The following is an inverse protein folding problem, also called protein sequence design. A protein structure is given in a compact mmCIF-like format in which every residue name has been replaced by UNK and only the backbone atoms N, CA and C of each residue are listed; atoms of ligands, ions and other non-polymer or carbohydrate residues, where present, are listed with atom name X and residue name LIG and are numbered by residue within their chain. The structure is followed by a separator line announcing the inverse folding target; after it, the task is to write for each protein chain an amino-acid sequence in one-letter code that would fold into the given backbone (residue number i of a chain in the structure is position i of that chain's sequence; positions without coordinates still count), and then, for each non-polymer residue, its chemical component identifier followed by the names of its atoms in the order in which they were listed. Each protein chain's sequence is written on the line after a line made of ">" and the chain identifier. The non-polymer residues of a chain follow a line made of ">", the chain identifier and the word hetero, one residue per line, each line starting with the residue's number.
data_IF_699041346631
#
_entry.id   IF_699041346631
#
_cell.length_a   1.000
_cell.length_b   1.000
_cell.length_c   1.000
_cell.angle_alpha   90.00
_cell.angle_beta   90.00
_cell.angle_gamma   90.00
#
_symmetry.space_group_name_H-M   'P 1'
#
loop_
_entity.id
_entity.type
_entity.pdbx_description
1 polymer ?
#
# COMPACT_ATOMS: atom_id res chain seq x y z
N UNK A 1 -19.25 -9.79 -9.48
CA UNK A 1 -18.82 -9.30 -7.69
C UNK A 1 -19.66 -10.64 -7.17
N UNK A 2 -18.85 -10.64 -6.24
CA UNK A 2 -19.61 -12.04 -5.14
C UNK A 2 -21.24 -11.44 -4.84
N UNK A 3 -20.86 -10.02 -4.23
CA UNK A 3 -22.11 -9.76 -4.01
C UNK A 3 -23.40 -9.88 -4.71
N UNK A 4 -22.75 -9.34 -5.80
CA UNK A 4 -24.05 -9.47 -6.89
C UNK A 4 -24.53 -10.75 -7.53
N UNK A 5 -23.67 -11.90 -7.39
CA UNK A 5 -24.25 -13.25 -7.72
C UNK A 5 -24.66 -13.64 -6.24
N UNK A 6 -24.81 -13.43 -5.43
CA UNK A 6 -24.66 -13.72 -3.55
C UNK A 6 -26.31 -12.99 -3.64
N UNK A 7 -26.42 -11.75 -4.36
CA UNK A 7 -27.95 -11.18 -4.30
C UNK A 7 -28.78 -12.02 -5.68
N UNK A 8 -28.66 -12.78 -6.37
CA UNK A 8 -29.10 -13.25 -7.43
C UNK A 8 -29.10 -11.92 -8.62
N UNK A 9 -28.50 -10.99 -8.45
CA UNK A 9 -28.41 -10.14 -10.02
C UNK A 9 -27.14 -10.31 -10.80
N UNK A 10 -26.83 -11.55 -10.93
CA UNK A 10 -26.09 -11.87 -12.00
C UNK A 10 -26.09 -13.14 -11.93
N UNK A 11 -26.06 -13.91 -13.59
CA UNK A 11 -25.67 -15.01 -13.72
C UNK A 11 -24.80 -15.88 -13.24
N UNK A 12 -24.70 -17.45 -13.41
CA UNK A 12 -23.52 -17.92 -12.77
C UNK A 12 -22.48 -17.94 -13.92
N UNK A 13 -22.40 -17.69 -15.12
CA UNK A 13 -21.83 -17.55 -15.94
C UNK A 13 -20.66 -16.34 -16.11
N UNK A 14 -21.44 -15.29 -15.56
CA UNK A 14 -20.74 -14.42 -15.51
C UNK A 14 -19.77 -14.03 -14.01
N UNK A 15 -20.96 -14.74 -13.24
CA UNK A 15 -19.38 -15.25 -12.00
C UNK A 15 -18.46 -15.77 -11.91
N UNK A 16 -18.44 -17.02 -13.02
CA UNK A 16 -17.31 -17.92 -13.08
C UNK A 16 -16.36 -17.14 -14.09
N UNK A 17 -16.85 -16.19 -14.90
CA UNK A 17 -16.11 -15.26 -15.88
C UNK A 17 -15.14 -14.69 -15.13
N UNK A 18 -15.71 -13.95 -14.09
CA UNK A 18 -14.75 -13.22 -13.25
C UNK A 18 -13.98 -13.48 -12.10
N UNK A 19 -14.69 -14.84 -11.97
CA UNK A 19 -13.89 -16.01 -11.46
C UNK A 19 -12.47 -16.24 -11.44
N UNK A 20 -12.37 -16.95 -12.78
CA UNK A 20 -11.38 -16.86 -13.86
C UNK A 20 -10.58 -15.82 -14.11
N UNK A 21 -10.88 -14.89 -14.10
CA UNK A 21 -9.92 -13.51 -14.45
C UNK A 21 -9.59 -13.00 -13.08
N UNK A 22 -9.51 -13.35 -12.33
CA UNK A 22 -9.28 -12.99 -10.69
C UNK A 22 -7.71 -13.85 -11.10
N UNK A 23 -8.25 -15.06 -10.98
CA UNK A 23 -7.14 -16.59 -10.61
C UNK A 23 -6.03 -16.25 -12.06
N UNK A 24 -6.43 -15.55 -12.87
CA UNK A 24 -5.32 -15.29 -14.01
C UNK A 24 -4.68 -14.01 -13.47
N UNK A 25 -5.67 -13.04 -13.20
CA UNK A 25 -3.95 -12.15 -12.27
C UNK A 25 -3.52 -12.55 -11.45
N UNK A 26 -3.87 -12.96 -10.47
CA UNK A 26 -3.52 -13.83 -9.14
C UNK A 26 -1.94 -14.53 -9.18
N UNK A 27 -2.16 -15.69 -10.69
CA UNK A 27 -1.03 -16.87 -10.89
C UNK A 27 -0.02 -15.46 -11.88
N UNK A 28 -0.84 -14.77 -12.33
CA UNK A 28 0.78 -13.89 -13.05
C UNK A 28 1.43 -13.20 -12.09
N UNK A 29 0.77 -12.35 -11.18
CA UNK A 29 1.34 -11.70 -10.36
C UNK A 29 2.30 -12.60 -8.83
N UNK A 30 2.01 -13.42 -9.13
CA UNK A 30 2.78 -14.39 -8.06
C UNK A 30 4.03 -14.98 -9.20
N UNK A 31 3.48 -15.52 -10.40
CA UNK A 31 5.02 -15.76 -11.34
C UNK A 31 5.70 -14.30 -11.52
N UNK A 32 5.65 -13.01 -11.76
CA UNK A 32 6.41 -11.35 -12.24
C UNK A 32 6.70 -11.28 -10.30
N UNK A 33 6.51 -12.10 -9.03
CA UNK A 33 7.08 -12.13 -7.88
C UNK A 33 8.02 -13.01 -7.99
N UNK A 34 8.25 -14.12 -8.90
CA UNK A 34 9.04 -15.02 -8.77
C UNK A 34 10.31 -15.02 -10.13
N UNK A 35 9.70 -14.42 -10.98
CA UNK A 35 10.71 -14.23 -12.48
C UNK A 35 11.66 -13.25 -12.04
N UNK A 36 13.08 -13.37 -12.21
CA UNK A 36 14.22 -12.34 -11.77
C UNK A 36 14.54 -11.94 -12.93
N UNK A 37 14.83 -10.84 -13.48
CA UNK A 37 15.61 -10.44 -14.58
C UNK A 37 16.86 -9.88 -13.91
N UNK A 38 18.01 -10.53 -14.47
CA UNK A 38 19.38 -9.83 -14.35
C UNK A 38 19.67 -8.78 -15.30
N UNK A 39 20.38 -7.91 -15.21
CA UNK A 39 21.21 -7.07 -15.53
C UNK A 39 21.58 -7.38 -17.14
N UNK A 40 21.04 -6.79 -18.36
CA UNK A 40 21.30 -7.14 -19.48
C UNK A 40 21.45 -5.85 -20.40
N UNK A 41 22.29 -5.39 -21.47
CA UNK A 41 23.01 -4.53 -22.12
C UNK A 41 21.64 -4.56 -22.59
N UNK A 42 20.11 -5.27 -23.52
CA UNK A 42 19.73 -4.83 -24.18
C UNK A 42 18.31 -4.33 -23.44
N UNK A 43 18.20 -4.73 -22.07
CA UNK A 43 17.18 -3.95 -20.65
C UNK A 43 17.71 -3.23 -20.43
N UNK A 44 18.82 -3.04 -20.17
CA UNK A 44 19.25 -1.66 -19.59
C UNK A 44 19.39 -0.47 -20.79
N UNK A 45 19.50 -0.94 -21.86
CA UNK A 45 19.12 0.43 -22.95
C UNK A 45 17.76 0.47 -22.85
N UNK A 46 16.92 -0.59 -22.94
CA UNK A 46 15.29 -0.36 -22.75
C UNK A 46 14.66 0.77 -21.67
N UNK A 47 15.54 0.77 -20.84
CA UNK A 47 15.17 1.75 -19.18
C UNK A 47 15.56 2.41 -19.68
N UNK A 48 16.94 2.71 -20.34
CA UNK A 48 17.70 4.08 -20.44
C UNK A 48 16.65 5.18 -21.62
N UNK A 49 16.04 4.41 -22.76
CA UNK A 49 15.37 4.84 -23.42
C UNK A 49 13.97 5.22 -23.13
N UNK A 50 13.47 4.69 -21.80
CA UNK A 50 12.15 5.37 -21.25
C UNK A 50 12.36 5.83 -19.84
N UNK A 51 13.47 6.51 -19.77
CA UNK A 51 14.01 7.48 -19.07
C UNK A 51 14.01 7.15 -17.59
N UNK A 52 14.22 5.49 -17.32
CA UNK A 52 14.62 5.35 -16.26
C UNK A 52 15.98 4.80 -16.12
N UNK A 53 16.42 4.12 -14.65
CA UNK A 53 18.12 3.97 -14.35
C UNK A 53 17.66 2.53 -14.46
N UNK A 54 18.84 2.46 -15.48
CA UNK A 54 19.20 0.95 -15.49
C UNK A 54 19.87 -0.05 -14.34
N UNK A 55 19.89 -1.26 -14.76
CA UNK A 55 19.97 -1.99 -13.56
C UNK A 55 21.12 -2.29 -13.28
N UNK A 56 21.65 -2.48 -11.59
CA UNK A 56 23.18 -2.67 -11.26
C UNK A 56 22.80 -4.20 -11.01
N UNK A 57 21.87 -4.86 -10.08
CA UNK A 57 21.82 -6.04 -9.61
C UNK A 57 20.26 -6.43 -10.16
N UNK A 58 20.38 -7.86 -10.14
CA UNK A 58 19.18 -9.01 -10.58
C UNK A 58 17.62 -8.29 -9.45
N UNK A 59 16.83 -8.08 -10.16
CA UNK A 59 15.50 -7.42 -9.63
C UNK A 59 14.56 -8.50 -10.08
N UNK A 60 13.32 -8.76 -9.08
CA UNK A 60 12.05 -9.15 -9.54
C UNK A 60 11.55 -8.59 -10.36
N UNK A 61 10.84 -8.89 -11.78
CA UNK A 61 9.91 -8.47 -12.86
C UNK A 61 8.60 -7.47 -12.01
N UNK A 62 8.03 -7.94 -11.03
CA UNK A 62 6.96 -7.66 -10.10
C UNK A 62 7.82 -5.72 -9.64
N UNK A 63 8.85 -5.58 -9.03
CA UNK A 63 9.15 -4.62 -8.69
C UNK A 63 9.76 -4.12 -10.31
N UNK A 64 10.28 -4.60 -10.64
CA UNK A 64 10.59 -3.83 -12.08
C UNK A 64 9.86 -2.88 -12.71
N UNK A 65 8.35 -3.45 -12.44
CA UNK A 65 6.75 -2.70 -13.12
C UNK A 65 6.35 -1.76 -12.19
N UNK A 66 7.27 -1.74 -11.00
CA UNK A 66 6.57 -0.60 -9.89
C UNK A 66 7.42 0.84 -10.60
N UNK A 67 7.90 0.58 -12.16
CA UNK A 67 8.45 2.18 -12.03
C UNK A 67 7.22 2.20 -13.09
N UNK A 68 6.93 3.54 -12.94
CA UNK A 68 5.86 4.09 -13.95
C UNK A 68 5.95 4.01 -15.63
N UNK A 69 7.45 4.50 -16.00
CA UNK A 69 7.57 4.76 -17.55
C UNK A 69 7.66 2.80 -18.15
N UNK A 70 7.70 1.58 -17.29
CA UNK A 70 7.66 0.72 -17.54
C UNK A 70 6.70 -0.48 -17.70
N UNK A 71 6.16 -0.87 -18.54
CA UNK A 71 4.86 -1.54 -18.91
C UNK A 71 5.28 -3.22 -18.83
N UNK A 72 3.97 -4.00 -18.63
CA UNK A 72 3.98 -5.42 -18.72
C UNK A 72 4.95 -5.63 -20.07
N UNK A 73 4.28 -5.48 -20.95
CA UNK A 73 4.54 -5.28 -22.23
C UNK A 73 6.20 -4.86 -22.85
N UNK A 74 6.87 -4.27 -21.89
CA UNK A 74 7.84 -3.85 -22.27
C UNK A 74 9.05 -4.93 -21.70
N UNK A 75 8.48 -5.99 -20.98
CA UNK A 75 9.57 -7.01 -20.22
C UNK A 75 9.53 -8.26 -21.33
N UNK A 76 8.23 -8.93 -22.08
CA UNK A 76 8.60 -9.29 -23.03
C UNK A 76 9.30 -10.00 -23.55
N UNK A 77 10.44 -9.42 -24.34
CA UNK A 77 11.98 -9.73 -24.70
C UNK A 77 12.48 -9.89 -23.79
N UNK A 78 12.45 -10.10 -22.01
CA UNK A 78 13.33 -10.54 -21.17
C UNK A 78 12.89 -11.57 -20.98
N UNK A 79 11.06 -11.75 -20.90
CA UNK A 79 10.72 -12.72 -20.27
C UNK A 79 9.66 -14.14 -21.12
N UNK A 80 10.88 -15.27 -21.38
CA UNK A 80 10.58 -16.28 -22.37
C UNK A 80 9.37 -16.67 -22.19
N UNK A 81 8.99 -17.04 -20.90
CA UNK A 81 8.03 -18.14 -20.04
C UNK A 81 6.71 -17.16 -19.83
N UNK A 82 6.36 -16.00 -20.84
CA UNK A 82 5.54 -15.16 -20.52
C UNK A 82 4.19 -15.76 -20.84
N UNK A 83 3.04 -16.02 -20.21
CA UNK A 83 1.60 -16.84 -20.63
C UNK A 83 0.93 -16.18 -21.59
N UNK A 84 0.30 -16.43 -21.96
CA UNK A 84 -0.78 -15.67 -22.80
C UNK A 84 -2.18 -15.34 -22.31
N UNK A 85 -1.68 -14.29 -21.98
CA UNK A 85 -3.14 -13.40 -21.03
C UNK A 85 -4.11 -12.58 -22.22
N UNK A 86 -5.19 -12.68 -21.68
CA UNK A 86 -6.18 -11.38 -21.86
C UNK A 86 -5.98 -10.36 -21.71
N UNK A 87 -5.98 -9.50 -22.51
CA UNK A 87 -5.41 -7.58 -22.49
C UNK A 87 -6.59 -7.10 -21.00
N UNK A 88 -7.55 -7.70 -20.84
CA UNK A 88 -7.84 -6.96 -19.15
C UNK A 88 -6.98 -7.55 -18.12
N UNK A 89 -6.79 -9.17 -18.07
CA UNK A 89 -6.18 -9.52 -16.96
C UNK A 89 -4.91 -8.42 -16.90
N UNK A 90 -3.90 -8.61 -18.13
CA UNK A 90 -2.36 -8.04 -18.16
C UNK A 90 -2.84 -6.78 -17.34
N UNK A 91 -3.88 -5.67 -18.22
CA UNK A 91 -4.07 -4.29 -17.77
C UNK A 91 -4.08 -4.10 -16.20
N UNK A 92 -5.50 -5.08 -15.42
CA UNK A 92 -5.22 -4.85 -14.00
C UNK A 92 -4.00 -5.52 -13.39
N UNK A 93 -2.99 -6.64 -13.56
CA UNK A 93 -2.03 -6.98 -13.30
C UNK A 93 -1.02 -5.71 -13.05
N UNK A 94 -1.07 -5.05 -14.33
CA UNK A 94 -0.30 -4.09 -14.00
C UNK A 94 -0.63 -2.66 -13.27
N UNK A 95 -1.99 -2.68 -13.23
CA UNK A 95 -2.82 -1.71 -11.98
C UNK A 95 -2.17 -2.58 -10.69
N UNK A 96 -2.03 -3.60 -10.54
CA UNK A 96 -2.18 -4.64 -8.79
C UNK A 96 -0.68 -3.94 -8.81
N UNK A 97 -0.08 -4.60 -9.36
CA UNK A 97 1.43 -4.57 -9.09
C UNK A 97 2.14 -3.15 -8.90
N UNK A 98 1.69 -2.17 -9.48
CA UNK A 98 2.39 -0.64 -9.40
C UNK A 98 1.36 0.21 -8.50
N UNK A 99 0.11 -0.34 -7.80
CA UNK A 99 -0.21 0.56 -6.58
C UNK A 99 -0.37 -0.28 -5.21
N UNK A 100 -0.01 -2.06 -5.54
CA UNK A 100 0.56 -2.59 -4.32
C UNK A 100 1.32 -1.89 -3.06
N UNK A 101 2.16 -0.98 -3.63
CA UNK A 101 3.24 -0.16 -2.43
C UNK A 101 2.54 0.49 -1.95
N UNK A 102 1.94 0.96 -3.10
CA UNK A 102 0.67 2.82 -2.11
C UNK A 102 -0.76 1.87 -1.08
N UNK A 103 -1.09 0.65 -1.79
CA UNK A 103 -2.47 -0.16 -1.07
C UNK A 103 -1.99 -0.31 0.62
N UNK A 104 -0.92 -0.79 -0.03
CA UNK A 104 -0.22 -1.52 1.60
C UNK A 104 0.12 -0.08 2.63
N UNK A 105 0.63 0.82 1.96
CA UNK A 105 1.25 1.80 3.55
C UNK A 105 0.00 2.34 3.41
N UNK A 106 -1.53 2.34 2.67
CA UNK A 106 -2.43 3.08 3.43
C UNK A 106 -3.35 2.33 4.57
N UNK A 107 -3.43 1.33 3.80
CA UNK A 107 -3.61 -0.12 4.76
C UNK A 107 -2.97 0.45 6.36
N UNK A 108 -1.53 0.20 6.49
CA UNK A 108 -0.72 0.41 7.69
C UNK A 108 -1.14 1.39 8.70
N UNK A 109 -1.23 2.46 7.40
CA UNK A 109 -1.90 4.00 8.30
C UNK A 109 -3.24 3.70 8.75
N UNK A 110 -4.41 3.09 7.99
CA UNK A 110 -5.39 2.63 8.59
C UNK A 110 -5.42 1.83 9.93
N UNK A 111 -4.35 1.01 10.05
CA UNK A 111 -4.29 -0.15 11.46
C UNK A 111 -3.46 0.92 12.62
N UNK A 112 -2.92 1.69 12.20
CA UNK A 112 -1.89 2.43 13.24
C UNK A 112 -3.05 3.71 13.64
N UNK A 113 -3.84 4.06 12.93
CA UNK A 113 -4.85 5.15 13.28
C UNK A 113 -6.15 4.26 14.11
N UNK A 114 -6.55 3.06 13.85
CA UNK A 114 -7.40 2.23 14.41
C UNK A 114 -7.14 1.81 16.01
N UNK A 115 -5.54 1.62 15.97
CA UNK A 115 -4.49 1.23 17.36
C UNK A 115 -4.49 2.49 18.44
N UNK A 116 -4.70 3.82 17.80
CA UNK A 116 -4.58 5.14 18.58
C UNK A 116 -5.94 5.13 18.76
N UNK A 117 -7.54 5.17 17.89
CA UNK A 117 -8.37 5.33 18.65
C UNK A 117 -8.89 4.30 19.52
N UNK A 118 -8.33 3.61 19.89
CA UNK A 118 -8.73 2.25 20.57
C UNK A 118 -7.46 2.68 22.08
N UNK A 119 -6.82 3.06 22.24
CA UNK A 119 -6.09 3.94 23.04
C UNK A 119 -5.96 4.41 23.86
N UNK A 120 -6.72 4.21 25.08
CA UNK A 120 -7.26 5.63 26.24
C UNK A 120 -6.46 6.41 26.87
N UNK A 121 -6.58 7.43 27.17
CA UNK A 121 -5.95 8.09 28.47
C UNK A 121 -6.73 7.85 29.57
N UNK A 122 -6.47 7.63 30.52
CA UNK A 122 -6.57 7.53 31.80
C UNK A 122 -7.58 9.12 31.84
N UNK A 123 -8.75 9.46 32.59
CA UNK A 123 -9.02 10.70 32.80
C UNK A 123 -8.50 11.79 33.81
N UNK A 124 -7.68 11.28 34.82
CA UNK A 124 -6.78 11.84 35.70
C UNK A 124 -5.23 12.17 35.08
N UNK A 125 -5.36 11.95 34.02
CA UNK A 125 -3.94 12.06 32.97
C UNK A 125 -4.04 13.70 32.94
N UNK A 126 -2.64 13.93 33.64
CA UNK A 126 -2.02 15.31 33.73
C UNK A 126 -0.60 15.78 32.49
N UNK A 127 -1.62 16.15 31.60
CA UNK A 127 -0.90 16.80 30.28
C UNK A 127 0.52 17.41 30.51
N UNK A 128 0.30 18.42 31.67
CA UNK A 128 1.46 19.21 32.00
C UNK A 128 2.70 19.07 32.38
N UNK A 129 2.48 17.55 32.67
CA UNK A 129 3.91 16.97 33.17
C UNK A 129 4.69 16.13 32.41
N UNK A 130 4.09 16.22 30.86
CA UNK A 130 4.74 15.33 30.09
C UNK A 130 5.78 15.96 29.30
N UNK A 131 6.96 15.86 29.85
CA UNK A 131 8.03 15.84 28.90
C UNK A 131 8.12 16.00 27.89
N UNK A 132 8.80 16.77 26.84
CA UNK A 132 8.60 16.62 25.13
C UNK A 132 7.52 17.07 24.66
N UNK A 133 5.81 17.13 24.92
CA UNK A 133 4.98 17.57 24.47
C UNK A 133 5.29 18.85 24.37
N UNK A 134 5.11 19.91 23.22
CA UNK A 134 5.18 21.11 22.48
C UNK A 134 4.26 22.42 24.01
N UNK A 135 4.57 23.32 23.77
CA UNK A 135 3.82 23.94 25.11
C UNK A 135 2.38 24.21 24.57
N UNK A 136 1.81 24.17 22.86
CA UNK A 136 0.96 24.61 22.49
C UNK A 136 0.15 22.97 22.57
N UNK A 137 0.64 22.05 22.48
CA UNK A 137 -0.24 21.03 22.73
C UNK A 137 -0.32 20.34 23.81
N UNK A 138 0.70 20.93 24.64
CA UNK A 138 -0.12 20.82 26.18
C UNK A 138 -1.24 21.46 26.69
N UNK A 139 -1.03 22.83 26.47
CA UNK A 139 -2.21 23.79 26.78
C UNK A 139 -3.86 23.01 25.96
N UNK A 140 -3.28 22.87 24.62
CA UNK A 140 -4.53 22.36 24.06
C UNK A 140 -5.55 20.71 24.31
N UNK A 141 -4.12 20.14 24.89
CA UNK A 141 -4.70 18.28 25.49
C UNK A 141 -5.47 18.80 26.72
N UNK A 142 -4.70 19.48 27.79
CA UNK A 142 -5.18 19.95 28.61
C UNK A 142 -6.86 20.41 28.88
N UNK A 143 -6.97 21.62 27.67
CA UNK A 143 -8.36 21.91 27.44
C UNK A 143 -9.46 21.02 27.40
N UNK A 144 -9.21 20.30 26.20
CA UNK A 144 -10.05 18.93 25.07
C UNK A 144 -10.04 18.32 26.25
N UNK A 145 -9.08 17.68 26.94
CA UNK A 145 -9.18 16.45 27.84
C UNK A 145 -9.76 15.07 27.02
N UNK A 146 -8.82 14.65 25.70
CA UNK A 146 -9.81 13.62 24.93
C UNK A 146 -9.24 12.53 26.22
N UNK A 147 -10.40 11.48 25.49
CA UNK A 147 -10.24 10.16 26.04
C UNK A 147 -9.51 8.99 25.14
N UNK A 148 -9.11 9.28 24.32
CA UNK A 148 -8.51 8.76 23.19
C UNK A 148 -7.06 9.06 22.82
N UNK A 149 -5.95 8.70 22.16
CA UNK A 149 -5.03 8.99 21.45
C UNK A 149 -5.59 9.52 20.49
N UNK A 150 -7.06 8.99 19.46
CA UNK A 150 -7.29 8.76 18.34
C UNK A 150 -7.65 10.29 18.16
N UNK A 151 -8.33 10.73 19.48
CA UNK A 151 -9.61 12.04 19.50
C UNK A 151 -8.11 13.16 19.98
N UNK A 152 -7.16 12.50 20.51
CA UNK A 152 -5.77 13.56 20.94
C UNK A 152 -5.49 14.12 19.30
N UNK A 153 -5.08 13.01 18.49
CA UNK A 153 -4.18 13.44 16.93
C UNK A 153 -5.49 14.14 16.56
N UNK A 154 -6.91 14.90 16.62
CA UNK A 154 -7.59 15.53 15.99
C UNK A 154 -7.60 17.20 16.55
N UNK A 155 -7.11 16.96 17.89
CA UNK A 155 -6.83 18.55 18.56
C UNK A 155 -5.54 19.14 17.21
N UNK A 156 -6.71 20.18 17.25
CA UNK A 156 -5.48 21.52 16.14
C UNK A 156 -4.16 21.94 17.17
N UNK A 157 -2.89 21.50 16.69
CA UNK A 157 -1.61 22.08 17.49
C UNK A 157 -1.19 20.72 17.95
N UNK A 158 -2.08 19.98 17.90
CA UNK A 158 -1.02 18.43 18.79
C UNK A 158 -0.28 17.86 17.08
N UNK A 159 1.21 17.80 17.22
CA UNK A 159 1.71 17.00 16.02
C UNK A 159 1.83 15.52 15.89
N UNK A 160 2.29 15.41 15.23
CA UNK A 160 2.87 13.97 15.29
C UNK A 160 3.61 13.47 15.90
N UNK A 161 4.92 14.68 16.63
CA UNK A 161 5.92 14.27 17.41
C UNK A 161 5.17 14.04 18.41
N UNK A 162 4.10 15.07 18.98
CA UNK A 162 3.65 15.17 20.14
C UNK A 162 2.73 13.78 20.38
N UNK A 163 1.94 13.37 19.68
CA UNK A 163 1.63 12.07 19.13
C UNK A 163 2.83 10.79 19.51
N UNK A 164 3.74 10.87 19.15
CA UNK A 164 4.42 9.84 19.47
C UNK A 164 4.95 9.97 21.06
N UNK A 165 5.13 10.82 21.61
CA UNK A 165 5.66 11.55 23.07
C UNK A 165 4.37 10.38 23.94
N UNK A 166 3.12 10.90 23.56
CA UNK A 166 2.31 10.01 24.36
C UNK A 166 1.90 8.89 24.24
N UNK A 167 1.86 8.21 22.70
CA UNK A 167 2.35 6.68 22.49
C UNK A 167 3.23 6.04 23.24
N UNK A 168 4.40 6.59 23.40
CA UNK A 168 5.59 5.58 23.96
C UNK A 168 4.98 5.69 25.72
N UNK A 169 4.39 7.16 26.05
CA UNK A 169 4.54 7.14 27.54
C UNK A 169 3.08 6.48 28.30
N UNK A 170 1.95 6.22 26.91
CA UNK A 170 1.00 5.14 27.40
C UNK A 170 0.64 3.87 26.95
N UNK A 171 2.04 3.66 26.26
CA UNK A 171 2.15 2.16 26.32
C UNK A 171 1.96 1.03 27.13
#
# INVERSE_FOLDING_TARGET
>A
SRYGYEAGLLPRERYEQVQREQELIREEIERLEHLVLSPRPELNALLQRKGTTPLQEPIRASVLLTRPQVTYYDLSPFDPGRPHLPPQVIEEVEIEVKYRGYIQRQLQQIEEFRKMEDKRIPSDFDFSKVSGLSSEAREKLQKVRPTTLGQASRVAGVTPADLAVLTILLS
#
